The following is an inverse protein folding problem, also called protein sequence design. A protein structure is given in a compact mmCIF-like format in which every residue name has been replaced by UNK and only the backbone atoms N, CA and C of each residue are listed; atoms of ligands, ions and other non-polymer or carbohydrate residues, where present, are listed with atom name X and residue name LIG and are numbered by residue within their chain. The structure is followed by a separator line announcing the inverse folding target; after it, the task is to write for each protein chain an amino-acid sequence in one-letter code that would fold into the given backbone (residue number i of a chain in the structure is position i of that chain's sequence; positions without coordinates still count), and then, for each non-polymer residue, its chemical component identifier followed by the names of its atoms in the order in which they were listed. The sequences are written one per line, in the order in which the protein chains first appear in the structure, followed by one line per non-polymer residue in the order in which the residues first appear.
data_IF_335719962684
#
_entry.id   IF_335719962684
#
_cell.length_a   1.000
_cell.length_b   1.000
_cell.length_c   1.000
_cell.angle_alpha   90.00
_cell.angle_beta   90.00
_cell.angle_gamma   90.00
#
_symmetry.space_group_name_H-M   'P 1'
#
loop_
_entity.id
_entity.type
_entity.pdbx_description
1 polymer ?
#
# COMPACT_ATOMS: atom_id res chain seq x y z
N UNK A 1 3.79 -13.17 5.36
CA UNK A 1 2.06 -12.64 5.70
C UNK A 1 1.16 -12.27 4.53
N UNK A 2 0.15 -12.43 4.72
CA UNK A 2 -0.80 -12.38 3.03
C UNK A 2 -0.57 -11.35 2.90
N UNK A 3 -1.13 -10.81 1.43
CA UNK A 3 -0.98 -9.74 0.88
C UNK A 3 -2.19 -9.16 1.21
N UNK A 4 -2.35 -7.56 1.10
CA UNK A 4 -3.88 -7.09 0.94
C UNK A 4 -4.23 -7.12 -0.61
N UNK A 5 -5.42 -8.02 -0.94
CA UNK A 5 -5.73 -7.24 -2.49
C UNK A 5 -6.10 -6.25 -2.46
N UNK A 6 -6.06 -5.31 -3.55
CA UNK A 6 -6.86 -3.82 -3.86
C UNK A 6 -7.66 -4.20 -5.00
N UNK A 7 -8.56 -4.65 -5.54
CA UNK A 7 -9.13 -4.73 -6.90
C UNK A 7 -9.36 -3.59 -7.65
N UNK A 8 -8.98 -4.16 -9.17
CA UNK A 8 -9.51 -2.95 -10.29
C UNK A 8 -10.21 -2.12 -9.49
N UNK A 9 -9.72 -0.77 -9.82
CA UNK A 9 -10.99 0.61 -9.83
C UNK A 9 -11.48 0.76 -8.27
N UNK A 10 -10.84 -0.15 -7.09
CA UNK A 10 -11.68 -0.28 -6.01
C UNK A 10 -11.76 1.32 -5.01
N UNK A 11 -10.53 2.01 -5.72
CA UNK A 11 -10.35 3.37 -5.32
C UNK A 11 -11.04 4.35 -6.00
N UNK A 12 -11.72 4.05 -6.92
CA UNK A 12 -12.03 5.02 -7.74
C UNK A 12 -11.29 5.54 -9.03
N UNK A 13 -11.56 6.18 -10.03
CA UNK A 13 -10.72 7.11 -11.39
C UNK A 13 -10.19 5.91 -11.99
N UNK A 14 -10.77 4.91 -12.32
CA UNK A 14 -9.67 3.53 -12.87
C UNK A 14 -8.47 3.38 -11.87
N UNK A 15 -8.36 3.70 -10.65
CA UNK A 15 -7.61 3.41 -10.06
C UNK A 15 -7.58 1.90 -8.35
N UNK A 16 -6.96 0.77 -8.43
CA UNK A 16 -5.65 0.39 -9.19
C UNK A 16 -6.31 0.23 -10.97
N UNK A 17 -5.36 0.18 -11.81
CA UNK A 17 -5.70 0.16 -13.38
C UNK A 17 -5.52 -1.67 -13.26
N UNK A 18 -5.23 -2.37 -12.75
CA UNK A 18 -5.17 -3.80 -12.07
C UNK A 18 -5.02 -4.00 -10.69
N UNK A 19 -5.33 -5.36 -10.56
CA UNK A 19 -5.66 -5.64 -8.94
C UNK A 19 -3.82 -5.49 -8.90
N UNK A 20 -3.81 -5.13 -7.42
CA UNK A 20 -2.81 -4.73 -6.88
C UNK A 20 -2.68 -5.25 -5.59
N UNK A 21 -1.53 -5.95 -5.46
CA UNK A 21 -1.27 -6.50 -4.16
C UNK A 21 -0.39 -6.38 -3.22
N UNK A 22 -0.36 -5.62 -1.87
CA UNK A 22 1.07 -5.07 -1.48
C UNK A 22 0.35 -5.72 0.02
N UNK A 23 1.69 -5.54 1.14
CA UNK A 23 1.67 -6.12 2.42
C UNK A 23 0.59 -5.44 3.21
N UNK A 24 0.22 -5.52 4.09
CA UNK A 24 -1.21 -5.03 4.81
C UNK A 24 -0.24 -3.52 5.47
N UNK A 25 1.12 -3.87 5.61
CA UNK A 25 1.73 -2.09 6.39
C UNK A 25 2.16 -1.13 5.18
N UNK A 26 2.20 -1.85 4.35
CA UNK A 26 2.29 -0.71 2.78
C UNK A 26 1.87 0.39 2.83
N UNK A 27 1.76 1.54 2.74
CA UNK A 27 0.97 2.84 2.18
C UNK A 27 0.51 3.37 1.02
N UNK A 28 -0.40 3.40 0.81
CA UNK A 28 -1.19 4.45 -0.43
C UNK A 28 -1.70 5.71 0.01
N UNK A 29 -1.25 6.80 -1.15
CA UNK A 29 -1.77 7.93 -0.83
C UNK A 29 -2.82 7.99 -1.19
N UNK A 30 -4.23 8.79 -0.49
CA UNK A 30 -5.48 9.29 -1.18
C UNK A 30 -5.70 10.65 -0.69
N UNK A 31 -5.98 11.46 -0.79
CA UNK A 31 -6.30 13.00 -0.92
C UNK A 31 -5.91 13.55 0.06
N UNK A 32 -4.16 13.29 -0.04
CA UNK A 32 -3.09 13.86 0.76
C UNK A 32 -2.68 13.06 1.82
N UNK A 33 -3.06 11.97 1.98
CA UNK A 33 -2.88 11.25 3.18
C UNK A 33 -2.72 9.67 2.66
N UNK A 34 -1.58 9.56 3.29
CA UNK A 34 -1.30 7.67 3.84
C UNK A 34 -1.85 6.43 4.66
N UNK A 35 -2.44 5.68 3.90
CA UNK A 35 -2.90 4.54 4.45
C UNK A 35 -2.32 3.62 4.53
N UNK A 36 -1.89 2.48 5.48
CA UNK A 36 -1.93 1.45 5.44
C UNK A 36 -2.99 0.70 4.35
N UNK A 37 -2.61 -0.69 3.41
CA UNK A 37 -3.65 -1.69 2.91
C UNK A 37 -4.52 -1.97 3.92
N UNK A 38 -3.48 -2.18 4.86
CA UNK A 38 -4.72 -3.51 5.71
C UNK A 38 -5.46 -2.63 6.61
N UNK A 39 -5.16 -0.99 6.91
CA UNK A 39 -6.37 -0.12 7.31
C UNK A 39 -7.76 0.19 6.36
N UNK A 40 -6.89 -0.08 5.01
CA UNK A 40 -8.18 -0.07 4.17
C UNK A 40 -9.24 -1.40 3.56
N UNK A 41 -9.00 -2.36 4.35
CA UNK A 41 -9.26 -3.51 4.29
C UNK A 41 -10.72 -3.67 4.71
N UNK A 42 -11.96 -3.37 3.43
CA UNK A 42 -13.63 -3.49 3.53
C UNK A 42 -14.04 -5.18 3.70
N UNK A 43 -13.25 -5.95 3.22
CA UNK A 43 -14.08 -7.13 3.03
C UNK A 43 -14.47 -7.76 1.78
N UNK A 44 -14.41 -6.66 1.10
CA UNK A 44 -15.17 -6.78 -0.23
C UNK A 44 -14.00 -6.78 -1.56
N UNK A 45 -13.88 -5.05 -2.09
CA UNK A 45 -12.66 -4.43 -3.22
C UNK A 45 -11.60 -4.40 -2.58
N UNK A 46 -11.44 -4.54 -1.02
CA UNK A 46 -9.88 -4.60 -0.30
C UNK A 46 -9.89 -5.48 0.54
N UNK A 47 -9.14 -6.30 0.46
CA UNK A 47 -9.26 -7.07 1.18
C UNK A 47 -8.10 -8.28 1.53
N UNK A 48 -7.80 -8.86 2.60
CA UNK A 48 -6.47 -9.51 2.46
C UNK A 48 -6.58 -10.69 2.26
N UNK A 49 -6.00 -11.33 1.38
CA UNK A 49 -5.94 -12.67 0.61
C UNK A 49 -5.78 -14.05 2.11
N UNK A 50 -6.40 -14.97 2.16
CA UNK A 50 -6.58 -15.82 2.68
C UNK A 50 -5.31 -16.81 3.01
N UNK A 51 -4.69 -17.07 1.94
CA UNK A 51 -3.46 -17.30 1.29
C UNK A 51 -2.50 -17.28 0.49
N UNK A 52 -1.30 -16.97 0.99
CA UNK A 52 -0.27 -16.55 -0.11
C UNK A 52 -0.73 -17.21 -1.50
N UNK A 53 -0.40 -16.85 -2.46
CA UNK A 53 -0.45 -16.74 -3.76
C UNK A 53 0.06 -18.43 -4.37
N UNK A 54 -0.39 -19.32 -4.78
CA UNK A 54 0.16 -20.79 -4.85
C UNK A 54 1.78 -20.78 -6.03
N UNK A 55 1.84 -19.62 -7.16
CA UNK A 55 3.16 -19.88 -7.58
C UNK A 55 3.82 -19.19 -7.16
N UNK A 56 4.19 -18.84 -5.89
CA UNK A 56 4.98 -17.83 -5.31
C UNK A 56 4.66 -16.45 -5.49
N UNK A 57 5.17 -15.74 -4.15
CA UNK A 57 5.00 -14.51 -4.31
C UNK A 57 6.02 -13.78 -3.53
N UNK A 58 6.40 -12.46 -4.43
CA UNK A 58 7.35 -11.68 -3.71
C UNK A 58 7.46 -10.23 -3.21
N UNK A 59 7.65 -9.90 -2.25
CA UNK A 59 7.66 -8.41 -1.88
C UNK A 59 8.96 -7.59 -2.26
N UNK A 60 8.29 -6.49 -3.14
CA UNK A 60 9.53 -5.48 -3.36
C UNK A 60 9.96 -4.62 -2.40
N UNK A 61 10.89 -3.52 -1.97
CA UNK A 61 10.95 -2.24 -1.35
C UNK A 61 11.39 -1.86 -2.52
N UNK A 62 10.67 -0.55 -3.03
CA UNK A 62 11.79 0.54 -3.84
C UNK A 62 12.57 1.73 -3.33
N UNK A 63 13.53 1.39 -2.97
CA UNK A 63 14.64 2.74 -1.95
C UNK A 63 14.70 4.41 -3.00
N UNK A 64 14.70 5.17 -2.98
CA UNK A 64 14.55 6.11 -3.38
C UNK A 64 15.70 7.49 -2.58
N UNK A 65 16.52 8.38 -3.35
CA UNK A 65 17.21 9.25 -2.64
C UNK A 65 16.33 9.85 -1.44
N UNK A 66 14.60 10.10 -1.72
CA UNK A 66 13.88 11.12 -0.34
C UNK A 66 12.57 9.87 -0.48
N UNK A 67 12.28 9.93 0.44
CA UNK A 67 10.93 9.05 0.78
C UNK A 67 9.88 9.58 -0.25
N UNK A 68 9.55 9.31 -1.37
CA UNK A 68 8.59 9.62 -2.53
C UNK A 68 7.27 8.91 -2.37
N UNK A 69 6.43 9.43 -3.59
CA UNK A 69 5.45 8.65 -3.94
C UNK A 69 6.16 7.67 -5.32
N UNK A 70 5.55 6.83 -5.34
CA UNK A 70 5.47 5.68 -7.05
C UNK A 70 4.27 5.36 -7.39
N UNK A 71 4.00 5.16 -8.74
CA UNK A 71 3.04 4.47 -9.24
C UNK A 71 3.16 3.31 -9.48
N UNK A 72 2.12 2.68 -8.12
CA UNK A 72 2.05 1.24 -8.37
C UNK A 72 0.51 0.28 -8.99
N UNK A 73 0.63 0.41 -10.22
CA UNK A 73 -1.09 -0.09 -11.21
C UNK A 73 -1.65 1.29 -11.22
N UNK A 74 -1.02 2.38 -11.24
CA UNK A 74 -1.37 3.71 -11.49
C UNK A 74 -2.26 4.20 -10.12
N UNK A 75 -1.61 3.42 -8.44
CA UNK A 75 -1.97 3.76 -7.31
C UNK A 75 -0.70 5.10 -7.09
N UNK A 76 -0.81 6.12 -6.25
CA UNK A 76 0.36 6.35 -5.92
C UNK A 76 0.69 5.44 -4.18
N UNK A 77 1.91 5.03 -4.34
CA UNK A 77 2.51 4.22 -3.40
C UNK A 77 3.70 4.67 -2.58
N UNK A 78 3.65 4.29 -1.61
CA UNK A 78 5.33 4.97 -0.63
C UNK A 78 5.80 4.04 -1.21
N UNK A 79 7.23 4.78 -1.47
CA UNK A 79 8.45 4.22 -0.93
C UNK A 79 9.14 3.64 0.06
N UNK A 80 10.44 2.83 0.41
CA UNK A 80 11.02 2.52 1.02
C UNK A 80 11.23 3.43 2.50
N UNK A 81 11.21 3.44 3.39
CA UNK A 81 11.33 4.21 4.63
C UNK A 81 11.82 3.22 5.69
N UNK A 82 12.82 3.39 6.63
CA UNK A 82 13.62 2.73 7.36
C UNK A 82 13.13 2.40 8.44
N UNK A 83 12.10 2.17 9.04
CA UNK A 83 11.31 1.30 10.00
C UNK A 83 11.65 0.36 10.84
N UNK A 84 12.07 -0.58 9.83
CA UNK A 84 12.22 -2.12 10.08
C UNK A 84 13.70 -2.25 9.61
N UNK A 85 14.45 -1.20 9.14
CA UNK A 85 15.81 -2.05 8.92
C UNK A 85 15.66 -2.76 7.62
N UNK A 86 16.94 -3.21 6.93
CA UNK A 86 17.47 -3.99 5.96
C UNK A 86 17.58 -5.26 6.13
N UNK A 87 17.66 -6.00 7.31
CA UNK A 87 18.28 -6.85 7.30
C UNK A 87 17.81 -8.00 6.61
N UNK A 88 16.31 -8.12 6.38
CA UNK A 88 14.89 -9.23 6.03
C UNK A 88 15.53 -8.87 3.86
N UNK A 89 16.52 -8.08 3.65
CA UNK A 89 16.43 -8.06 2.36
C UNK A 89 16.96 -9.17 1.53
N UNK A 90 17.15 -9.69 0.51
CA UNK A 90 17.97 -10.63 0.04
C UNK A 90 19.02 -9.51 -0.95
N UNK A 91 18.59 -8.05 -1.69
CA UNK A 91 19.35 -7.14 -2.35
C UNK A 91 19.27 -5.78 -1.36
N UNK A 92 20.15 -5.53 -0.68
CA UNK A 92 20.29 -4.14 -0.16
C UNK A 92 21.84 -3.49 -0.90
N UNK A 93 21.29 -2.73 -1.02
CA UNK A 93 22.43 -1.49 -1.52
C UNK A 93 23.20 -1.15 0.00
N UNK A 94 24.42 -1.19 -0.04
CA UNK A 94 25.22 0.02 1.46
C UNK A 94 23.84 1.06 1.74
N UNK A 95 23.75 1.51 3.07
CA UNK A 95 22.71 3.03 3.19
C UNK A 95 23.61 3.82 2.76
N UNK A 96 22.65 5.04 2.12
CA UNK A 96 23.46 5.86 1.26
C UNK A 96 22.93 6.83 2.35
N UNK A 97 22.81 6.69 3.63
CA UNK A 97 22.03 7.63 5.13
C UNK A 97 20.76 7.60 5.30
N UNK A 98 19.73 8.11 6.37
CA UNK A 98 18.93 7.94 6.74
C UNK A 98 17.96 8.54 5.97
N UNK A 99 16.48 8.13 5.69
CA UNK A 99 15.20 8.62 4.63
C UNK A 99 14.47 9.23 5.11
N UNK A 100 14.35 10.84 5.42
CA UNK A 100 13.26 11.45 5.85
C UNK A 100 11.90 11.19 5.15
N UNK A 101 11.15 10.56 6.46
CA UNK A 101 9.65 10.24 5.90
C UNK A 101 9.00 11.80 4.99
N UNK A 102 8.18 11.76 3.75
CA UNK A 102 7.47 12.62 3.93
C UNK A 102 6.50 13.37 4.46
N UNK A 103 6.08 14.35 4.83
CA UNK A 103 5.17 15.64 5.67
C UNK A 103 3.75 15.32 4.98
N UNK A 104 3.60 13.71 4.91
CA UNK A 104 1.94 13.62 4.57
C UNK A 104 1.58 12.92 6.09
N UNK A 105 0.34 13.00 6.28
CA UNK A 105 -0.30 12.46 7.62
C UNK A 105 -0.48 11.09 7.27
N UNK A 106 -0.26 10.51 8.61
CA UNK A 106 -0.29 8.80 8.29
C UNK A 106 -1.37 8.16 9.03
N UNK A 107 -2.23 7.27 8.02
CA UNK A 107 -3.11 6.53 9.17
C UNK A 107 -3.28 4.69 8.94
N UNK A 108 -2.39 4.33 10.09
CA UNK A 108 -2.10 3.10 10.10
C UNK A 108 -4.16 2.37 11.04
N UNK A 109 -4.73 2.74 11.36
CA UNK A 109 -5.40 2.06 12.23
C UNK A 109 -6.89 2.01 11.51
N UNK A 110 -7.25 1.11 11.38
CA UNK A 110 -8.94 0.61 10.43
C UNK A 110 -9.86 1.61 11.14
N UNK A 111 -9.79 2.21 12.36
CA UNK A 111 -10.53 2.93 13.15
C UNK A 111 -10.48 4.62 13.15
N UNK A 112 -9.39 4.36 12.54
CA UNK A 112 -9.02 6.09 12.48
C UNK A 112 -9.28 6.68 11.53
N UNK A 113 -9.53 6.23 9.99
CA UNK A 113 -10.04 5.86 8.78
C UNK A 113 -11.23 6.87 8.53
N UNK A 114 -11.80 8.05 8.13
CA UNK A 114 -12.38 8.55 7.84
C UNK A 114 -14.02 7.85 7.52
N UNK A 115 -14.75 7.94 8.00
CA UNK A 115 -16.35 7.22 7.29
C UNK A 115 -16.37 7.93 6.31
N UNK A 116 -16.41 8.93 5.69
CA UNK A 116 -16.58 9.40 4.57
C UNK A 116 -15.59 8.47 3.26
N UNK A 117 -14.23 8.51 3.66
CA UNK A 117 -13.01 7.13 2.37
C UNK A 117 -13.98 5.83 2.90
N UNK A 118 -14.86 5.52 4.10
CA UNK A 118 -14.92 3.64 4.20
C UNK A 118 -15.94 4.12 3.21
N UNK A 119 -17.31 4.65 3.19
CA UNK A 119 -18.36 4.85 2.39
C UNK A 119 -17.62 4.78 0.84
N UNK A 120 -17.11 5.91 0.38
CA UNK A 120 -16.79 6.00 -0.70
C UNK A 120 -15.70 4.61 -1.42
N UNK A 121 -15.24 3.81 -0.51
CA UNK A 121 -14.70 2.75 -0.84
C UNK A 121 -15.66 1.08 -1.09
N UNK A 122 -16.41 1.34 -0.33
CA UNK A 122 -17.78 -0.08 -0.13
C UNK A 122 -17.87 -0.22 -1.62
N UNK A 123 -18.41 -1.31 -1.69
CA UNK A 123 -18.96 -2.07 -3.26
C UNK A 123 -17.99 -1.30 -4.51
N UNK A 124 -16.72 -0.97 -4.31
CA UNK A 124 -15.99 -0.46 -5.77
C UNK A 124 -15.88 -2.13 -6.27
N UNK A 125 -16.33 -2.08 -7.00
CA UNK A 125 -15.46 -3.41 -8.41
C UNK A 125 -16.06 -3.25 -9.46
N UNK A 126 -14.67 -3.30 -10.36
CA UNK A 126 -15.49 -2.84 -11.83
C UNK A 126 -15.60 -4.41 -12.43
N UNK A 127 -16.82 -4.23 -13.60
CA UNK A 127 -17.46 -5.47 -13.67
C UNK A 127 -16.67 -5.55 -15.16
#
# INVERSE_FOLDING_TARGET
MNPIQIAKNALGQGMPSRDLMVSPDHAIEIDGVLYTAGSLANGDSISQLPRMPLDGFTYYHIETENHALVLANNVPAETFIDYAGRTGFEHSAPSVGSITEMALQRVSGAAMVPASLKNRLTGKKAA
#
